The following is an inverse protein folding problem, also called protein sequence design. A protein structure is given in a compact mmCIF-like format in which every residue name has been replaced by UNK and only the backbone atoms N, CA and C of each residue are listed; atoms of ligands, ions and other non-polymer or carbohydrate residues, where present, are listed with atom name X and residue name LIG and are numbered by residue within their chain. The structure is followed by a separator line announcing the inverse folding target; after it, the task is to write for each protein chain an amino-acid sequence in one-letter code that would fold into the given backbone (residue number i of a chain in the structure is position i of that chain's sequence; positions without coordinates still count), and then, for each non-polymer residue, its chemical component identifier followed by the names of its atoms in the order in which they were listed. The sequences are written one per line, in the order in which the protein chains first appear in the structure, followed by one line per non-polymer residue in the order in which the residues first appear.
data_IF_813698164475
#
_entry.id   IF_813698164475
#
_cell.length_a   1.000
_cell.length_b   1.000
_cell.length_c   1.000
_cell.angle_alpha   90.00
_cell.angle_beta   90.00
_cell.angle_gamma   90.00
#
_symmetry.space_group_name_H-M   'P 1'
#
loop_
_entity.id
_entity.type
_entity.pdbx_description
1 polymer ?
#
# COMPACT_ATOMS: atom_id res chain seq x y z
N UNK A 1 -0.82 35.92 -18.47
CA UNK A 1 -1.05 34.61 -19.42
C UNK A 1 -0.02 33.50 -18.40
N UNK A 2 -0.38 32.71 -17.87
CA UNK A 2 0.04 31.96 -17.00
C UNK A 2 1.07 30.66 -18.40
N UNK A 3 1.78 30.36 -17.99
CA UNK A 3 3.04 29.51 -18.91
C UNK A 3 2.36 28.55 -18.54
N UNK A 4 2.07 27.61 -19.47
CA UNK A 4 1.58 26.33 -19.75
C UNK A 4 2.82 25.34 -19.20
N UNK A 5 3.38 25.13 -17.70
CA UNK A 5 4.24 23.86 -17.65
C UNK A 5 3.76 22.56 -18.09
N UNK A 6 4.12 22.23 -19.15
CA UNK A 6 3.88 20.76 -19.56
C UNK A 6 4.95 19.87 -19.53
N UNK A 7 4.46 19.42 -18.30
CA UNK A 7 5.94 18.34 -17.06
C UNK A 7 5.03 17.39 -17.63
N UNK A 8 4.69 16.65 -18.87
CA UNK A 8 4.39 15.63 -19.04
C UNK A 8 5.58 14.87 -19.37
N UNK A 9 5.57 14.14 -17.96
CA UNK A 9 6.64 13.08 -17.27
C UNK A 9 6.43 11.46 -18.23
N UNK A 10 7.22 11.35 -19.11
CA UNK A 10 7.47 10.29 -19.80
C UNK A 10 6.56 8.93 -19.23
N UNK A 11 5.78 8.17 -19.78
CA UNK A 11 5.27 6.93 -19.13
C UNK A 11 4.15 7.41 -18.57
N UNK A 12 3.16 8.42 -18.79
CA UNK A 12 2.04 8.93 -18.37
C UNK A 12 1.00 8.39 -18.86
N UNK A 13 1.52 8.11 -20.73
CA UNK A 13 0.76 7.75 -21.44
C UNK A 13 -0.01 5.98 -21.54
N UNK A 14 0.75 5.51 -20.97
CA UNK A 14 0.65 4.62 -20.44
C UNK A 14 -0.58 3.90 -19.39
N UNK A 15 -0.64 4.94 -18.70
CA UNK A 15 -1.64 4.81 -17.61
C UNK A 15 -2.57 4.44 -18.30
N UNK A 16 -4.02 3.60 -17.79
CA UNK A 16 -5.11 3.41 -18.38
C UNK A 16 -6.24 3.49 -17.44
N UNK A 17 -6.62 3.67 -16.46
CA UNK A 17 -7.19 4.67 -15.11
C UNK A 17 -7.18 5.93 -15.59
N UNK A 18 -5.83 6.58 -15.17
CA UNK A 18 -6.09 8.19 -15.26
C UNK A 18 -6.68 8.65 -16.38
N UNK A 19 -7.75 9.63 -16.15
CA UNK A 19 -8.59 10.27 -17.36
C UNK A 19 -9.81 9.66 -17.99
N UNK A 20 -9.67 8.15 -17.59
CA UNK A 20 -11.07 7.75 -18.18
C UNK A 20 -11.92 8.07 -17.63
N UNK A 21 -12.94 8.11 -18.56
CA UNK A 21 -14.48 9.18 -17.99
C UNK A 21 -14.88 8.33 -16.62
N UNK A 22 -15.94 7.43 -17.06
CA UNK A 22 -16.62 6.59 -15.75
C UNK A 22 -15.78 5.65 -15.14
N UNK A 23 -15.36 5.53 -13.94
CA UNK A 23 -14.41 4.64 -12.95
C UNK A 23 -15.53 3.38 -12.99
N UNK A 24 -14.65 2.12 -13.21
CA UNK A 24 -15.50 0.82 -13.02
C UNK A 24 -14.58 0.46 -11.55
N UNK A 25 -15.01 0.20 -10.49
CA UNK A 25 -14.60 0.01 -9.77
C UNK A 25 -14.83 -1.85 -9.56
N UNK A 26 -13.63 -2.38 -9.00
CA UNK A 26 -13.33 -4.01 -9.02
C UNK A 26 -14.39 -4.62 -8.26
N UNK A 27 -15.14 -5.55 -8.36
CA UNK A 27 -15.30 -6.38 -7.62
C UNK A 27 -14.94 -7.16 -6.59
N UNK A 28 -13.59 -7.85 -7.39
CA UNK A 28 -12.46 -8.45 -6.75
C UNK A 28 -11.16 -8.27 -6.57
N UNK A 29 -10.36 -8.78 -5.81
CA UNK A 29 -9.03 -8.54 -5.67
C UNK A 29 -8.54 -9.10 -7.05
N UNK A 30 -7.66 -7.92 -7.48
CA UNK A 30 -7.22 -8.19 -8.95
C UNK A 30 -5.52 -7.14 -8.40
N UNK A 31 -4.38 -7.76 -8.43
CA UNK A 31 -3.32 -7.31 -8.41
C UNK A 31 -3.20 -6.63 -9.77
N UNK A 32 -3.65 -6.52 -11.27
CA UNK A 32 -3.55 -6.48 -12.70
C UNK A 32 -3.64 -4.97 -12.96
N UNK A 33 -4.86 -4.51 -12.27
CA UNK A 33 -5.27 -3.07 -11.98
C UNK A 33 -4.29 -2.02 -11.47
N UNK A 34 -3.42 -2.39 -10.48
CA UNK A 34 -2.07 -1.36 -10.02
C UNK A 34 -1.24 -0.79 -11.38
N UNK A 35 -1.08 0.56 -11.16
CA UNK A 35 -0.17 0.61 -12.31
C UNK A 35 0.85 1.44 -11.73
N UNK A 36 1.59 1.85 -12.40
CA UNK A 36 3.39 2.75 -11.91
C UNK A 36 3.59 3.35 -12.69
N UNK A 37 3.96 4.52 -12.57
CA UNK A 37 4.62 5.70 -12.94
C UNK A 37 5.85 5.87 -12.73
N UNK A 38 7.23 6.62 -13.90
CA UNK A 38 8.36 7.08 -13.13
C UNK A 38 8.31 7.73 -11.82
N UNK A 39 9.56 7.51 -11.29
CA UNK A 39 10.14 8.24 -9.92
C UNK A 39 10.65 9.68 -10.29
N UNK A 40 9.72 10.43 -9.49
CA UNK A 40 10.84 12.02 -10.08
C UNK A 40 11.50 12.02 -9.40
N UNK A 41 12.37 11.55 -8.82
CA UNK A 41 13.47 11.65 -8.17
C UNK A 41 14.57 10.36 -8.02
N UNK A 42 15.80 10.61 -8.04
CA UNK A 42 16.87 9.26 -8.00
C UNK A 42 17.23 9.08 -6.45
N UNK A 43 17.63 10.40 -5.46
CA UNK A 43 17.75 10.71 -4.33
C UNK A 43 16.48 9.77 -3.43
N UNK A 44 16.84 9.22 -2.29
CA UNK A 44 15.96 8.77 -1.68
C UNK A 44 14.79 9.39 -0.65
N UNK A 45 13.72 9.43 -0.64
CA UNK A 45 12.26 9.76 -0.38
C UNK A 45 11.45 9.05 0.16
N UNK A 46 10.43 9.03 1.25
CA UNK A 46 9.29 8.68 1.58
C UNK A 46 8.39 9.07 0.97
N UNK A 47 7.46 7.90 0.39
CA UNK A 47 6.14 7.73 -0.40
C UNK A 47 5.14 7.13 0.92
N UNK A 48 4.27 7.89 1.40
CA UNK A 48 3.54 6.91 2.36
C UNK A 48 1.95 7.32 1.93
N UNK A 49 1.40 6.29 1.96
CA UNK A 49 -0.54 6.44 2.22
C UNK A 49 -0.75 5.94 3.31
N UNK A 50 -2.03 6.74 3.74
CA UNK A 50 -2.83 6.19 4.68
C UNK A 50 -4.26 6.20 3.94
N UNK A 51 -4.84 4.80 4.29
CA UNK A 51 -5.76 4.10 3.64
C UNK A 51 -7.03 4.04 4.59
N UNK A 52 -7.66 4.51 5.29
CA UNK A 52 -8.45 4.47 6.64
C UNK A 52 -9.99 3.52 6.26
N UNK A 53 -10.45 4.30 5.39
CA UNK A 53 -11.33 3.77 4.20
C UNK A 53 -11.10 1.56 3.66
N UNK A 54 -10.09 0.91 4.41
CA UNK A 54 -9.57 0.04 3.68
C UNK A 54 -10.89 -1.33 4.82
N UNK A 55 -11.50 -2.50 4.17
CA UNK A 55 -12.70 -3.59 4.40
C UNK A 55 -11.79 -4.40 3.27
N UNK A 56 -12.14 -5.53 4.41
CA UNK A 56 -12.05 -6.95 3.76
C UNK A 56 -12.87 -7.82 4.37
N UNK A 57 -13.29 -9.18 4.39
CA UNK A 57 -13.69 -10.41 4.51
C UNK A 57 -12.83 -11.44 5.47
N UNK A 58 -13.73 -12.13 6.85
CA UNK A 58 -13.47 -13.05 7.33
C UNK A 58 -13.35 -14.24 6.50
N UNK A 59 -12.46 -14.62 5.87
CA UNK A 59 -12.61 -15.49 5.39
C UNK A 59 -13.03 -17.27 5.70
N UNK A 60 -13.34 -17.55 6.61
CA UNK A 60 -14.41 -18.63 7.69
C UNK A 60 -15.40 -17.95 7.86
N UNK A 61 -15.86 -16.61 8.19
CA UNK A 61 -17.00 -16.00 8.82
C UNK A 61 -17.99 -15.40 7.93
N UNK A 62 -17.05 -14.98 6.47
CA UNK A 62 -17.57 -13.23 5.69
C UNK A 62 -18.00 -12.52 6.60
N UNK A 63 -17.45 -12.22 7.88
CA UNK A 63 -17.52 -11.19 8.66
C UNK A 63 -17.00 -9.76 7.93
N UNK A 64 -17.31 -8.39 7.74
CA UNK A 64 -17.12 -7.29 7.21
C UNK A 64 -15.22 -7.14 8.20
N UNK A 65 -14.13 -7.02 7.87
CA UNK A 65 -13.38 -6.48 8.75
C UNK A 65 -12.67 -5.09 8.09
N UNK A 66 -12.87 -4.04 9.04
CA UNK A 66 -12.61 -2.56 8.80
C UNK A 66 -11.06 -2.11 9.19
N UNK A 67 -10.31 -1.60 8.29
CA UNK A 67 -8.79 -1.15 9.34
C UNK A 67 -8.35 0.30 8.72
N UNK A 68 -7.45 0.75 8.98
CA UNK A 68 -6.57 1.92 8.75
C UNK A 68 -5.37 1.13 7.67
N UNK A 69 -4.57 0.65 6.55
CA UNK A 69 -3.96 0.56 6.00
C UNK A 69 -2.89 1.75 5.50
N UNK A 70 -1.80 1.75 6.34
CA UNK A 70 -0.54 2.29 6.08
C UNK A 70 0.65 1.85 5.73
N UNK A 71 0.82 2.02 4.06
CA UNK A 71 1.63 2.00 3.70
C UNK A 71 3.04 2.79 3.11
N UNK A 72 4.42 2.94 3.71
CA UNK A 72 5.49 3.82 3.19
C UNK A 72 6.57 2.72 2.65
N UNK A 73 6.70 3.45 1.84
CA UNK A 73 8.17 3.18 0.83
C UNK A 73 9.04 4.46 0.36
N UNK A 74 10.68 3.74 0.03
CA UNK A 74 11.47 4.23 -0.55
C UNK A 74 11.35 4.05 -1.51
N UNK A 75 10.89 4.69 -3.43
CA UNK A 75 11.13 4.38 -4.39
C UNK A 75 13.00 4.09 -4.91
N UNK A 76 12.67 3.10 -5.66
CA UNK A 76 14.10 3.31 -6.94
C UNK A 76 13.85 3.68 -8.31
N UNK A 77 13.01 3.06 -9.34
CA UNK A 77 12.66 3.62 -10.45
C UNK A 77 10.95 4.21 -10.56
N UNK A 78 10.21 3.14 -10.23
CA UNK A 78 9.08 3.69 -9.91
C UNK A 78 8.11 3.63 -8.65
N UNK A 79 7.41 4.68 -8.74
CA UNK A 79 6.25 5.01 -7.73
C UNK A 79 4.35 4.70 -8.32
N UNK A 80 4.16 4.25 -7.64
CA UNK A 80 2.38 3.23 -7.71
C UNK A 80 1.66 4.76 -7.85
N UNK A 81 0.65 4.67 -8.78
CA UNK A 81 -0.14 5.19 -9.21
C UNK A 81 -0.92 5.22 -8.24
N UNK A 82 -1.89 6.43 -8.26
CA UNK A 82 -2.93 6.65 -6.84
C UNK A 82 -4.25 6.23 -7.27
N UNK A 83 -4.55 6.56 -7.61
CA UNK A 83 -5.77 6.24 -8.45
C UNK A 83 -5.96 4.43 -8.68
N UNK A 84 -4.92 3.73 -9.18
CA UNK A 84 -5.13 2.61 -9.63
C UNK A 84 -4.99 1.97 -7.96
N UNK A 85 -3.89 2.26 -7.30
CA UNK A 85 -3.52 1.80 -5.58
C UNK A 85 -5.18 1.35 -5.01
N UNK A 86 -6.12 2.97 -5.28
CA UNK A 86 -7.32 3.35 -4.48
C UNK A 86 -8.53 1.70 -5.14
N UNK A 87 -8.44 1.47 -6.48
CA UNK A 87 -9.25 0.54 -6.71
C UNK A 87 -8.74 -0.79 -6.72
N UNK A 88 -7.28 -1.27 -6.51
CA UNK A 88 -6.12 -2.06 -5.92
C UNK A 88 -7.04 -2.63 -4.23
N UNK A 89 -7.21 -1.52 -3.59
CA UNK A 89 -7.55 -1.54 -2.30
C UNK A 89 -8.84 -1.90 -2.02
N UNK A 90 -9.71 -1.22 -2.99
CA UNK A 90 -11.37 -1.60 -3.20
C UNK A 90 -12.00 -2.81 -3.25
N UNK A 91 -10.51 -2.98 -4.13
CA UNK A 91 -10.81 -4.93 -4.41
C UNK A 91 -11.06 -5.86 -3.48
N UNK A 92 -9.90 -5.53 -2.33
CA UNK A 92 -10.66 -6.59 -0.75
C UNK A 92 -11.70 -6.77 -0.07
N UNK A 93 -12.99 -5.48 -0.69
CA UNK A 93 -14.37 -5.44 0.05
C UNK A 93 -14.71 -6.63 -0.17
N UNK A 94 -14.69 -7.69 -1.05
CA UNK A 94 -15.49 -9.11 -1.37
C UNK A 94 -14.09 -9.95 -0.92
N UNK A 95 -12.99 -9.90 -0.48
CA UNK A 95 -11.83 -10.91 -0.32
C UNK A 95 -12.00 -11.48 0.92
N UNK A 96 -11.90 -12.70 0.68
CA UNK A 96 -11.55 -13.47 2.35
C UNK A 96 -10.13 -13.74 2.34
N UNK A 97 -9.81 -12.92 3.56
CA UNK A 97 -8.51 -13.14 4.17
C UNK A 97 -8.22 -12.63 5.62
N UNK A 98 -7.26 -13.39 6.27
CA UNK A 98 -6.92 -13.18 7.31
C UNK A 98 -6.33 -11.45 7.61
N UNK A 99 -6.25 -11.22 8.83
CA UNK A 99 -6.05 -9.70 8.68
C UNK A 99 -4.00 -9.79 8.57
N UNK A 100 -3.33 -10.56 8.85
CA UNK A 100 -2.09 -11.17 8.42
C UNK A 100 -1.29 -11.60 6.86
N UNK A 101 -2.59 -11.89 6.56
CA UNK A 101 -2.26 -12.08 5.16
C UNK A 101 -2.45 -10.62 3.82
N UNK A 102 -3.82 -10.24 4.73
CA UNK A 102 -4.20 -9.10 4.03
C UNK A 102 -2.66 -8.01 3.32
N UNK A 103 -1.65 -7.65 4.85
CA UNK A 103 -0.62 -6.58 4.97
C UNK A 103 0.25 -7.41 4.13
N UNK A 104 0.52 -8.65 3.98
CA UNK A 104 1.99 -9.38 3.12
C UNK A 104 1.64 -9.89 1.66
N UNK A 105 0.30 -9.71 1.31
CA UNK A 105 -0.75 -9.85 -0.17
C UNK A 105 -0.38 -8.01 -0.55
N UNK A 106 -0.65 -6.93 -0.07
CA UNK A 106 -0.52 -5.92 -0.35
C UNK A 106 1.03 -5.66 -0.24
N UNK A 107 2.18 -5.88 0.70
CA UNK A 107 3.30 -5.67 0.31
C UNK A 107 4.03 -6.36 -0.66
N UNK A 108 3.58 -7.47 -0.80
CA UNK A 108 4.03 -8.52 -1.54
C UNK A 108 3.57 -7.61 -3.22
N UNK A 109 2.73 -7.74 -4.02
CA UNK A 109 1.89 -6.85 -4.80
C UNK A 109 2.82 -6.13 -5.08
N UNK A 110 3.19 -5.02 -4.05
CA UNK A 110 3.78 -3.50 -4.36
C UNK A 110 5.47 -3.67 -4.53
N UNK A 111 5.68 -4.89 -3.86
CA UNK A 111 7.34 -5.37 -4.58
C UNK A 111 7.52 -5.53 -5.68
N UNK A 112 6.44 -6.21 -6.39
CA UNK A 112 6.04 -7.34 -7.60
C UNK A 112 6.26 -5.94 -8.69
N UNK A 113 5.31 -4.76 -8.67
CA UNK A 113 5.13 -4.10 -9.11
C UNK A 113 5.78 -2.96 -9.30
N UNK A 114 6.87 -2.46 -7.93
CA UNK A 114 7.65 -1.15 -7.55
C UNK A 114 9.20 -1.33 -7.94
N UNK A 115 9.60 -3.09 -7.44
CA UNK A 115 10.63 -3.31 -7.23
C UNK A 115 11.16 -1.84 -5.96
N UNK A 116 10.82 -1.50 -5.16
CA UNK A 116 11.03 0.00 -4.61
C UNK A 116 12.57 -0.55 -3.79
N UNK A 117 13.30 0.41 -3.23
CA UNK A 117 14.47 0.31 -2.16
C UNK A 117 13.86 -0.66 -0.70
N UNK A 118 13.02 0.08 -0.23
CA UNK A 118 12.55 -0.47 1.11
C UNK A 118 10.79 -0.29 0.67
N UNK A 119 10.10 -0.99 1.44
CA UNK A 119 8.50 -0.91 1.62
C UNK A 119 8.03 -1.77 3.19
N UNK A 120 7.27 -1.40 3.61
CA UNK A 120 6.50 -1.67 4.83
C UNK A 120 4.95 -1.19 4.60
N UNK A 121 3.90 -2.08 5.06
CA UNK A 121 2.95 -2.42 4.88
C UNK A 121 2.44 -2.94 6.75
N UNK A 122 1.31 -1.12 7.47
CA UNK A 122 1.13 -1.83 8.06
C UNK A 122 -0.40 -1.42 8.68
N UNK A 123 -1.22 -2.80 8.91
CA UNK A 123 -2.55 -2.94 9.46
C UNK A 123 -3.32 -2.44 10.41
N UNK A 124 -3.41 -1.24 10.79
CA UNK A 124 -4.39 -1.50 12.10
C UNK A 124 -6.15 -1.58 12.39
N UNK A 125 -6.73 -2.97 12.41
CA UNK A 125 -7.47 -3.74 12.20
C UNK A 125 -8.74 -2.83 13.69
N UNK A 126 -9.75 -2.80 13.16
CA UNK A 126 -11.13 -2.33 14.03
C UNK A 126 -10.97 -3.76 15.17
N UNK A 127 -11.63 -3.26 16.34
CA UNK A 127 -11.71 -4.73 17.03
C UNK A 127 -12.87 -5.41 16.82
N UNK A 128 -12.85 -6.95 17.20
CA UNK A 128 -13.93 -7.86 17.11
C UNK A 128 -13.62 -8.35 18.36
N UNK A 129 -15.34 -8.37 18.95
CA UNK A 129 -14.68 -9.48 20.51
C UNK A 129 -14.32 -8.25 21.62
N UNK A 130 -13.52 -7.33 21.17
CA UNK A 130 -13.08 -6.57 21.98
C UNK A 130 -11.33 -6.69 21.99
N UNK A 131 -11.01 -7.57 20.47
CA UNK A 131 -9.64 -8.02 20.29
C UNK A 131 -9.24 -6.96 19.21
N UNK A 132 -8.26 -6.20 18.95
CA UNK A 132 -8.08 -5.72 17.50
C UNK A 132 -6.42 -6.65 17.31
N UNK A 133 -6.11 -6.56 15.76
CA UNK A 133 -5.01 -7.37 15.36
C UNK A 133 -4.42 -6.15 14.60
N UNK A 134 -3.18 -6.31 14.78
CA UNK A 134 -2.23 -4.96 13.87
C UNK A 134 -1.23 -5.61 13.76
N UNK A 135 -1.12 -6.44 12.16
CA UNK A 135 0.07 -6.76 11.31
C UNK A 135 0.84 -6.05 11.01
N UNK A 136 2.20 -6.29 11.08
CA UNK A 136 2.99 -5.41 10.19
C UNK A 136 4.16 -6.37 9.42
N UNK A 137 4.38 -5.99 8.09
CA UNK A 137 5.29 -6.46 7.55
C UNK A 137 6.20 -5.39 6.49
N UNK A 138 7.16 -5.97 6.33
CA UNK A 138 8.28 -5.24 5.57
C UNK A 138 9.28 -6.03 4.83
N UNK A 139 10.05 -5.16 3.39
CA UNK A 139 10.91 -5.53 3.12
C UNK A 139 11.87 -4.17 2.63
N UNK A 140 13.17 -4.69 2.41
CA UNK A 140 14.11 -3.90 1.70
C UNK A 140 14.94 -4.77 1.07
N UNK A 141 15.66 -3.59 0.09
CA UNK A 141 16.05 -4.58 -0.80
C UNK A 141 17.13 -5.34 -0.83
N UNK A 142 17.87 -6.46 -1.19
CA UNK A 142 19.19 -7.48 -0.39
C UNK A 142 20.21 -7.20 -0.49
N UNK A 143 21.40 -7.11 -0.01
CA UNK A 143 22.38 -6.77 0.01
C UNK A 143 22.78 -5.22 -0.31
N UNK A 144 22.16 -4.69 0.36
CA UNK A 144 21.99 -3.02 0.45
C UNK A 144 21.90 -2.35 1.69
N UNK A 145 21.99 -0.64 2.06
CA UNK A 145 21.26 0.03 3.31
C UNK A 145 19.79 -0.69 3.24
N UNK A 146 19.30 -0.48 3.01
CA UNK A 146 17.64 -0.90 3.05
C UNK A 146 17.47 -2.20 3.85
N UNK A 147 18.30 -3.48 3.09
CA UNK A 147 18.21 -4.44 4.03
C UNK A 147 18.70 -4.50 5.29
N UNK A 148 19.50 -3.42 5.51
CA UNK A 148 19.70 -2.91 7.01
C UNK A 148 18.74 -2.21 7.69
N UNK A 149 17.77 -1.54 7.06
CA UNK A 149 16.41 -0.57 7.50
C UNK A 149 15.31 -1.39 7.58
N UNK A 150 15.21 -2.44 7.46
CA UNK A 150 13.97 -3.39 7.08
C UNK A 150 14.41 -4.34 8.61
N UNK A 151 15.26 -4.68 8.50
CA UNK A 151 15.60 -5.37 9.99
C UNK A 151 15.71 -4.31 11.27
N UNK A 152 16.53 -2.91 11.02
CA UNK A 152 16.45 -2.16 12.65
C UNK A 152 15.12 -1.85 12.14
N UNK A 153 14.05 -1.62 11.44
CA UNK A 153 12.54 -1.71 11.58
C UNK A 153 11.55 -1.89 12.10
N UNK A 154 11.87 -3.42 11.68
CA UNK A 154 11.46 -4.80 12.36
C UNK A 154 11.51 -5.10 13.78
N UNK A 155 12.92 -4.53 14.54
CA UNK A 155 13.33 -4.77 15.76
C UNK A 155 12.45 -3.34 16.51
N UNK A 156 12.51 -2.37 15.59
CA UNK A 156 12.14 -1.42 16.63
C UNK A 156 10.62 -1.02 16.49
N UNK A 157 9.91 -1.79 15.46
CA UNK A 157 8.28 -1.63 15.55
C UNK A 157 7.72 -1.94 17.12
N UNK A 158 7.11 -0.98 17.40
CA UNK A 158 6.00 -1.08 19.15
C UNK A 158 6.61 -0.43 19.76
N UNK A 159 8.11 -0.36 19.95
CA UNK A 159 8.87 -0.23 20.89
C UNK A 159 8.68 1.09 21.64
N UNK A 160 7.85 1.98 20.25
CA UNK A 160 7.46 3.16 21.22
C UNK A 160 6.26 3.49 21.06
N UNK A 161 4.99 2.84 21.12
CA UNK A 161 3.68 3.17 21.03
C UNK A 161 3.06 4.31 21.05
N UNK A 162 2.64 5.08 20.21
CA UNK A 162 2.37 6.66 20.05
C UNK A 162 1.26 6.80 21.43
N UNK A 163 0.23 6.34 21.87
CA UNK A 163 -0.61 5.85 22.31
C UNK A 163 -1.17 4.15 22.34
N UNK A 164 -2.19 4.11 23.38
CA UNK A 164 -2.84 3.04 23.39
C UNK A 164 -4.29 3.60 22.71
N UNK A 165 -4.57 3.11 21.42
CA UNK A 165 -5.55 3.11 20.80
C UNK A 165 -6.55 2.58 20.64
N UNK A 166 -7.54 2.78 21.52
CA UNK A 166 -8.92 2.57 21.99
C UNK A 166 -9.90 2.17 20.65
N UNK A 167 -9.67 2.22 19.65
CA UNK A 167 -10.31 2.15 18.42
C UNK A 167 -11.72 1.27 18.77
#
# INVERSE_FOLDING_TARGET
MPSSANNSRKGLEKLTLLGSGKTAYPVAYDPSVLEAVPSPAKQDYWVKFNCPEFTSLCPKTGQPDFATITISYVPDKLIVESKSLKLYLFGFRNHGAFHEDVVNIIREDLTKLLAPRYIEVWGKFLPRGGLSIDPYTNWGKPRTKYAELADFRFKMHDLYPEKVDNR
#
